data_IF_146645250820
#
_entry.id   IF_146645250820
#
_cell.length_a   1.000
_cell.length_b   1.000
_cell.length_c   1.000
_cell.angle_alpha   90.00
_cell.angle_beta   90.00
_cell.angle_gamma   90.00
#
_symmetry.space_group_name_H-M   'P 1'
#
loop_
_entity.id
_entity.type
_entity.pdbx_description
1 polymer ?
#
# COMPACT_ATOMS: atom_id res chain seq x y z
N UNK A 1 -2.50 -20.83 -8.91
CA UNK A 1 -3.14 -19.48 -8.04
C UNK A 1 -2.92 -19.72 -6.78
N UNK A 2 -2.83 -18.99 -5.73
CA UNK A 2 -2.83 -19.43 -4.11
C UNK A 2 -4.18 -19.05 -3.39
N UNK A 3 -4.86 -19.58 -2.62
CA UNK A 3 -5.89 -19.61 -1.47
C UNK A 3 -5.44 -18.44 -0.30
N UNK A 4 -6.51 -18.02 -0.47
CA UNK A 4 -6.20 -16.63 0.92
C UNK A 4 -7.90 -17.19 1.51
N UNK A 5 -7.46 -17.25 2.89
CA UNK A 5 -8.40 -17.89 4.33
C UNK A 5 -8.36 -17.47 5.49
N UNK A 6 -9.09 -17.64 6.08
CA UNK A 6 -9.92 -16.93 7.05
C UNK A 6 -10.06 -18.56 7.87
N UNK A 7 -9.56 -18.47 9.00
CA UNK A 7 -9.72 -19.93 10.08
C UNK A 7 -10.49 -18.81 11.57
N UNK A 8 -11.22 -19.90 12.26
CA UNK A 8 -11.91 -19.29 13.42
C UNK A 8 -11.41 -20.05 14.44
N UNK A 9 -10.36 -19.79 15.43
CA UNK A 9 -10.51 -20.49 16.99
C UNK A 9 -11.46 -20.51 17.45
N UNK A 10 -12.85 -21.70 17.68
CA UNK A 10 -14.18 -20.93 18.26
C UNK A 10 -13.63 -20.85 20.35
N UNK A 11 -12.44 -21.80 20.87
CA UNK A 11 -12.59 -21.64 22.23
C UNK A 11 -11.84 -20.14 22.57
N UNK A 12 -10.83 -19.59 21.75
CA UNK A 12 -10.92 -17.95 22.25
C UNK A 12 -11.28 -17.30 21.33
N UNK A 13 -12.24 -17.47 20.57
CA UNK A 13 -12.87 -16.39 19.45
C UNK A 13 -11.51 -15.45 18.92
N UNK A 14 -11.04 -16.00 18.18
CA UNK A 14 -9.53 -15.30 17.06
C UNK A 14 -9.88 -16.01 15.96
N UNK A 15 -9.92 -14.79 15.22
CA UNK A 15 -9.54 -15.52 13.48
C UNK A 15 -8.08 -15.63 13.18
N UNK A 16 -7.89 -16.26 12.56
CA UNK A 16 -6.00 -16.41 11.93
C UNK A 16 -6.21 -16.24 10.46
N UNK A 17 -5.42 -14.96 9.75
CA UNK A 17 -5.53 -14.76 8.63
C UNK A 17 -4.51 -15.39 8.10
N UNK A 18 -4.42 -16.04 7.02
CA UNK A 18 -3.50 -16.39 5.90
C UNK A 18 -3.19 -16.80 4.71
N UNK A 19 -2.19 -17.06 4.14
CA UNK A 19 -2.49 -17.67 2.98
C UNK A 19 -1.63 -18.69 2.62
N UNK A 20 -1.76 -20.22 1.57
CA UNK A 20 -1.38 -20.98 1.03
C UNK A 20 -1.19 -21.24 -0.37
N UNK A 21 -0.06 -21.52 -1.18
CA UNK A 21 0.00 -22.32 -2.25
C UNK A 21 -0.74 -23.84 -2.27
N UNK A 22 -0.62 -24.53 -1.87
CA UNK A 22 -1.27 -25.67 -1.29
C UNK A 22 -1.96 -26.00 -0.11
N UNK A 23 -3.33 -25.98 -0.13
CA UNK A 23 -4.27 -25.05 1.24
C UNK A 23 -4.56 -26.65 1.69
N UNK A 24 -4.80 -27.60 0.83
CA UNK A 24 -5.02 -28.96 1.80
C UNK A 24 -3.69 -29.29 2.50
N UNK A 25 -2.46 -29.14 1.96
CA UNK A 25 -1.28 -29.32 3.04
C UNK A 25 -1.29 -28.73 4.42
N UNK A 26 -1.49 -27.46 3.96
CA UNK A 26 -1.49 -26.29 5.01
C UNK A 26 -2.19 -26.44 5.99
N UNK A 27 -3.03 -26.75 5.47
CA UNK A 27 -4.48 -27.35 6.42
C UNK A 27 -4.46 -28.12 7.19
N UNK A 28 -3.69 -29.57 6.90
CA UNK A 28 -2.87 -30.58 7.54
C UNK A 28 -1.78 -30.19 8.84
N UNK A 29 -1.32 -29.66 8.05
CA UNK A 29 0.29 -28.83 9.27
C UNK A 29 -0.76 -27.79 10.16
N UNK A 30 -1.71 -27.25 10.22
CA UNK A 30 -2.12 -26.16 11.18
C UNK A 30 -3.15 -26.64 12.24
N UNK A 31 -4.01 -27.76 11.46
CA UNK A 31 -4.71 -28.65 12.65
C UNK A 31 -3.83 -29.99 12.86
N UNK A 32 -2.68 -30.40 12.56
CA UNK A 32 -1.86 -30.77 13.90
C UNK A 32 -1.31 -30.11 14.45
N UNK A 33 -1.37 -28.81 14.48
CA UNK A 33 -0.66 -28.14 15.69
C UNK A 33 -2.03 -27.35 16.30
N UNK A 34 -2.90 -27.05 15.83
CA UNK A 34 -4.21 -26.34 16.64
C UNK A 34 -5.38 -27.21 16.02
N UNK A 35 -5.94 -28.19 16.46
CA UNK A 35 -7.12 -29.58 16.18
C UNK A 35 -8.84 -28.60 15.85
N UNK A 36 -8.60 -27.67 16.59
CA UNK A 36 -10.07 -26.73 16.97
C UNK A 36 -10.18 -26.12 15.34
N UNK A 37 -9.50 -25.41 14.50
CA UNK A 37 -9.57 -24.45 13.53
C UNK A 37 -10.71 -24.85 12.58
N UNK A 38 -11.10 -23.91 12.52
CA UNK A 38 -12.00 -24.19 11.26
C UNK A 38 -12.09 -23.18 10.36
N UNK A 39 -12.43 -23.35 9.31
CA UNK A 39 -12.55 -22.50 8.14
C UNK A 39 -13.65 -22.00 7.77
N UNK A 40 -13.77 -20.64 8.05
CA UNK A 40 -14.83 -19.56 7.87
C UNK A 40 -14.68 -18.98 6.42
N UNK A 41 -13.72 -18.86 6.07
CA UNK A 41 -13.64 -18.41 4.58
C UNK A 41 -12.82 -18.72 3.97
N UNK A 42 -12.19 -19.20 2.83
CA UNK A 42 -11.65 -19.63 1.40
C UNK A 42 -11.69 -19.09 0.51
N UNK A 43 -10.77 -18.65 -0.40
CA UNK A 43 -10.80 -18.10 -1.87
C UNK A 43 -9.43 -18.24 -2.12
N UNK A 44 -9.49 -18.71 -3.79
CA UNK A 44 -8.16 -18.97 -4.84
C UNK A 44 -8.66 -17.53 -5.44
N UNK A 45 -7.44 -16.99 -5.45
CA UNK A 45 -6.76 -16.07 -6.26
C UNK A 45 -5.48 -15.30 -6.69
N UNK A 46 -5.38 -14.67 -8.05
CA UNK A 46 -3.94 -14.03 -7.68
C UNK A 46 -3.73 -13.15 -7.03
N UNK A 47 -4.51 -12.64 -6.33
CA UNK A 47 -4.07 -11.71 -5.35
C UNK A 47 -3.75 -12.00 -3.72
N UNK A 48 -3.53 -13.32 -3.61
CA UNK A 48 -3.94 -13.90 -2.39
C UNK A 48 -2.49 -13.08 -1.62
N UNK A 49 -1.44 -12.85 -2.00
CA UNK A 49 -0.56 -12.40 -1.11
C UNK A 49 -0.59 -10.76 -1.02
N UNK A 50 -1.31 -9.97 -1.26
CA UNK A 50 -2.20 -8.85 -1.61
C UNK A 50 -2.80 -8.54 -0.37
N UNK A 51 -3.91 -9.55 -0.87
CA UNK A 51 -4.95 -9.49 0.10
C UNK A 51 -4.41 -9.80 1.65
N UNK A 52 -4.08 -10.69 1.83
CA UNK A 52 -3.29 -11.18 3.08
C UNK A 52 -2.78 -10.42 3.78
N UNK A 53 -1.55 -9.41 3.20
CA UNK A 53 -1.21 -8.09 3.54
C UNK A 53 -2.18 -6.95 4.11
N UNK A 54 -3.04 -6.35 3.21
CA UNK A 54 -4.20 -5.82 3.35
C UNK A 54 -4.85 -6.18 4.87
N UNK A 55 -5.64 -7.50 4.89
CA UNK A 55 -6.03 -7.66 6.12
C UNK A 55 -5.23 -7.63 7.37
N UNK A 56 -3.86 -7.71 6.88
CA UNK A 56 -2.59 -7.45 7.85
C UNK A 56 -2.43 -6.59 9.01
N UNK A 57 -2.31 -6.02 7.83
CA UNK A 57 -2.35 -4.16 7.79
C UNK A 57 -3.50 -3.33 8.71
N UNK A 58 -4.85 -3.83 7.96
CA UNK A 58 -5.95 -3.22 8.53
C UNK A 58 -6.75 -3.72 9.96
N UNK A 59 -6.07 -5.01 10.47
CA UNK A 59 -6.66 -5.20 11.70
C UNK A 59 -5.21 -5.54 12.77
N UNK A 60 -4.14 -4.79 11.97
CA UNK A 60 -2.91 -5.12 12.64
C UNK A 60 -3.53 -4.49 14.60
N UNK A 61 -4.43 -3.42 14.82
CA UNK A 61 -4.44 -2.89 16.24
C UNK A 61 -5.10 -4.14 16.98
N UNK A 62 -6.22 -5.11 16.25
CA UNK A 62 -6.54 -6.31 17.01
C UNK A 62 -5.86 -7.54 16.69
N UNK A 63 -4.35 -7.44 16.69
CA UNK A 63 -3.48 -8.37 16.51
C UNK A 63 -2.92 -9.34 17.76
N UNK A 64 -3.59 -10.46 17.90
CA UNK A 64 -3.05 -10.47 19.77
C UNK A 64 -1.63 -11.52 19.65
N UNK A 65 -1.42 -12.36 18.47
CA UNK A 65 -0.37 -13.23 18.97
C UNK A 65 -0.23 -13.66 17.41
N UNK A 66 0.84 -13.62 16.69
CA UNK A 66 1.49 -13.83 15.26
C UNK A 66 0.67 -13.34 14.24
N UNK A 67 -0.43 -14.53 13.66
CA UNK A 67 -1.37 -14.55 12.64
C UNK A 67 -2.63 -14.66 13.26
N UNK A 68 -3.15 -14.02 14.76
CA UNK A 68 -4.44 -14.22 15.23
C UNK A 68 -4.38 -12.68 15.59
N UNK A 69 -5.98 -12.55 14.91
CA UNK A 69 -6.75 -11.27 15.44
C UNK A 69 -7.81 -11.39 16.20
N UNK A 70 -8.55 -10.26 16.77
CA UNK A 70 -9.56 -10.39 17.45
C UNK A 70 -10.47 -9.85 16.77
N UNK A 71 -10.89 -10.31 15.88
CA UNK A 71 -12.42 -9.61 15.09
C UNK A 71 -13.59 -10.52 14.72
N UNK A 72 -14.45 -10.33 14.46
CA UNK A 72 -15.13 -11.28 14.51
C UNK A 72 -15.45 -11.74 12.55
N UNK A 73 -15.21 -13.05 12.71
CA UNK A 73 -14.89 -13.23 10.95
C UNK A 73 -15.94 -12.85 9.93
N UNK A 74 -17.40 -12.19 9.97
CA UNK A 74 -17.76 -11.81 9.42
C UNK A 74 -17.30 -9.87 8.84
N UNK A 75 -16.79 -9.52 9.85
CA UNK A 75 -16.10 -8.19 9.13
C UNK A 75 -14.77 -8.04 8.57
N UNK A 76 -13.90 -9.52 8.73
CA UNK A 76 -12.77 -9.43 8.06
C UNK A 76 -13.07 -10.43 6.80
N UNK A 77 -14.70 -10.97 6.43
CA UNK A 77 -14.96 -11.65 5.33
C UNK A 77 -15.19 -10.51 4.74
N UNK A 78 -15.85 -9.23 5.23
CA UNK A 78 -16.62 -8.17 4.28
C UNK A 78 -15.43 -7.24 4.11
N UNK A 79 -14.29 -7.15 4.36
CA UNK A 79 -12.73 -6.53 4.45
C UNK A 79 -12.46 -7.22 3.08
N UNK A 80 -11.94 -8.51 3.17
CA UNK A 80 -11.28 -8.85 2.47
C UNK A 80 -12.63 -9.02 1.02
N UNK A 81 -13.71 -9.06 0.86
CA UNK A 81 -14.46 -9.16 -0.37
C UNK A 81 -14.09 -7.35 -0.94
N UNK A 82 -14.62 -6.66 -0.09
CA UNK A 82 -14.30 -5.11 -0.15
C UNK A 82 -12.49 -4.87 -0.76
N UNK A 83 -11.61 -5.28 -0.18
CA UNK A 83 -10.32 -5.22 -0.66
C UNK A 83 -9.71 -6.28 -2.28
N UNK A 84 -10.75 -7.29 -2.15
CA UNK A 84 -10.46 -8.14 -3.71
C UNK A 84 -11.24 -7.09 -4.42
N UNK A 85 -12.27 -6.84 -4.09
CA UNK A 85 -12.74 -6.21 -5.60
C UNK A 85 -12.35 -4.63 -6.09
N UNK A 86 -11.94 -3.86 -5.25
CA UNK A 86 -10.29 -3.11 -5.55
C UNK A 86 -9.16 -3.13 -6.58
N UNK A 87 -8.96 -4.32 -6.29
CA UNK A 87 -7.89 -5.49 -6.64
C UNK A 87 -8.41 -5.69 -7.87
N UNK A 88 -9.64 -5.99 -8.07
CA UNK A 88 -9.56 -6.62 -9.53
C UNK A 88 -10.14 -5.61 -10.51
N UNK A 89 -11.00 -4.24 -9.89
CA UNK A 89 -11.21 -3.26 -10.63
C UNK A 89 -9.36 -2.37 -11.13
N UNK A 90 -8.56 -2.21 -10.01
CA UNK A 90 -7.49 -2.07 -11.04
C UNK A 90 -6.70 -2.96 -11.61
N UNK A 91 -6.68 -4.09 -11.55
CA UNK A 91 -6.20 -5.09 -13.00
C UNK A 91 -6.72 -4.99 -14.04
N UNK A 92 -8.02 -4.68 -14.39
CA UNK A 92 -8.86 -4.37 -14.90
C UNK A 92 -8.67 -2.94 -15.78
N UNK A 93 -8.09 -1.85 -15.26
CA UNK A 93 -7.26 -0.75 -15.82
C UNK A 93 -5.91 -1.33 -16.36
N UNK A 94 -5.92 -1.15 -17.36
CA UNK A 94 -4.67 -1.31 -18.58
C UNK A 94 -4.06 -0.13 -18.75
N UNK A 95 -3.00 0.16 -18.13
CA UNK A 95 -2.35 1.44 -18.52
C UNK A 95 -0.97 1.12 -19.40
N UNK A 96 -0.40 -0.07 -19.30
CA UNK A 96 0.94 -0.33 -19.76
C UNK A 96 1.14 0.17 -21.45
N UNK A 97 0.06 -0.05 -21.94
CA UNK A 97 0.35 0.39 -23.66
C UNK A 97 0.42 2.24 -23.41
N UNK A 98 -0.06 2.42 -22.78
CA UNK A 98 -0.34 3.87 -22.44
C UNK A 98 0.79 4.19 -21.99
N UNK A 99 1.75 3.67 -20.79
CA UNK A 99 2.97 4.47 -20.29
C UNK A 99 4.21 3.94 -21.02
N UNK A 100 4.21 3.23 -22.70
CA UNK A 100 4.70 2.47 -23.41
C UNK A 100 4.82 3.22 -24.47
N UNK A 101 4.27 4.18 -24.83
CA UNK A 101 3.99 5.29 -26.04
C UNK A 101 4.90 6.51 -26.18
N UNK A 102 5.73 5.87 -27.23
CA UNK A 102 6.90 7.13 -27.58
C UNK A 102 7.08 8.72 -27.72
N UNK A 103 5.11 8.36 -28.47
CA UNK A 103 5.23 9.85 -28.68
C UNK A 103 3.58 10.35 -27.65
N UNK A 104 3.67 11.34 -27.13
CA UNK A 104 2.49 12.01 -26.93
C UNK A 104 1.62 12.52 -27.84
N UNK A 105 0.46 12.94 -27.56
CA UNK A 105 -0.70 12.95 -28.29
C UNK A 105 -0.59 14.62 -27.92
N UNK A 106 -1.41 15.85 -28.59
CA UNK A 106 -1.64 16.76 -28.11
C UNK A 106 -2.48 17.13 -27.09
N UNK A 107 -2.71 17.83 -26.05
CA UNK A 107 -3.61 18.50 -24.77
C UNK A 107 -4.53 18.83 -25.21
N UNK A 108 -5.77 17.67 -24.36
CA UNK A 108 -7.28 17.40 -24.43
C UNK A 108 -7.61 18.72 -23.88
N UNK A 109 -8.95 19.20 -23.92
CA UNK A 109 -9.53 19.72 -23.04
C UNK A 109 -9.70 18.59 -22.33
N UNK A 110 -10.04 19.17 -20.38
CA UNK A 110 -10.97 18.39 -19.55
C UNK A 110 -12.18 18.14 -19.80
N UNK A 111 -13.00 16.72 -19.48
CA UNK A 111 -14.71 16.43 -19.55
C UNK A 111 -14.67 16.13 -18.00
N UNK A 112 -15.89 16.25 -17.85
CA UNK A 112 -16.74 16.36 -16.60
C UNK A 112 -15.89 14.98 -15.52
N UNK A 113 -15.41 13.54 -16.19
CA UNK A 113 -14.91 12.74 -15.56
C UNK A 113 -13.35 12.71 -15.29
N UNK A 114 -12.77 13.95 -15.85
CA UNK A 114 -11.44 14.06 -15.97
C UNK A 114 -11.52 15.33 -14.08
N UNK A 115 -12.33 15.98 -14.35
CA UNK A 115 -12.45 16.62 -13.05
C UNK A 115 -12.96 15.96 -11.91
N UNK A 116 -13.89 15.47 -12.26
CA UNK A 116 -14.28 14.42 -11.03
C UNK A 116 -13.19 13.95 -10.23
N UNK A 117 -12.25 12.80 -11.21
CA UNK A 117 -11.04 11.89 -10.75
C UNK A 117 -10.21 13.01 -10.52
N UNK A 118 -9.98 14.47 -10.77
CA UNK A 118 -8.93 15.03 -9.94
C UNK A 118 -9.42 15.21 -8.77
N UNK A 119 -10.56 15.69 -8.29
CA UNK A 119 -11.07 16.16 -7.19
C UNK A 119 -11.30 15.19 -6.34
N UNK A 120 -11.46 13.79 -6.65
CA UNK A 120 -11.58 12.47 -5.86
C UNK A 120 -9.90 12.44 -5.08
N UNK A 121 -9.24 12.30 -6.35
CA UNK A 121 -7.73 12.00 -5.96
C UNK A 121 -6.71 13.21 -4.91
N UNK A 122 -7.62 14.43 -5.10
CA UNK A 122 -6.98 16.03 -4.21
C UNK A 122 -7.32 15.39 -3.13
N UNK A 123 -8.88 15.27 -3.07
CA UNK A 123 -9.42 15.11 -1.69
C UNK A 123 -8.95 13.71 -0.43
N UNK A 124 -8.67 12.88 -1.79
CA UNK A 124 -7.72 11.75 -0.69
C UNK A 124 -6.29 12.04 -0.40
N UNK A 125 -5.68 12.61 -0.94
CA UNK A 125 -4.24 12.93 -1.13
C UNK A 125 -4.17 14.22 0.42
N UNK A 126 -4.97 15.21 0.28
CA UNK A 126 -5.60 15.90 1.97
C UNK A 126 -5.44 14.81 2.65
N UNK A 127 -6.60 14.14 2.87
CA UNK A 127 -6.42 13.16 4.26
C UNK A 127 -5.75 12.35 4.76
N UNK A 128 -4.84 11.99 3.82
CA UNK A 128 -3.65 11.34 3.73
C UNK A 128 -2.43 12.02 4.65
N UNK A 129 -2.22 13.36 3.79
CA UNK A 129 -1.31 14.38 4.09
C UNK A 129 -1.66 14.45 6.02
N UNK A 130 -2.77 14.94 6.06
CA UNK A 130 -3.43 15.16 7.37
C UNK A 130 -3.32 13.90 8.58
N UNK A 131 -3.52 12.67 8.17
CA UNK A 131 -3.32 11.72 9.11
C UNK A 131 -1.83 11.29 8.99
N UNK A 132 -0.72 11.57 7.86
CA UNK A 132 0.84 11.44 7.86
C UNK A 132 1.80 12.38 8.99
N UNK A 133 0.94 13.78 9.19
CA UNK A 133 1.24 14.65 10.04
C UNK A 133 0.67 14.40 11.37
N UNK A 134 -0.41 13.88 11.75
CA UNK A 134 -0.49 13.16 13.56
C UNK A 134 0.28 11.85 13.93
N UNK A 135 0.54 10.93 12.56
CA UNK A 135 1.15 10.09 12.57
C UNK A 135 2.91 9.82 13.12
N UNK A 136 3.34 11.38 12.70
CA UNK A 136 4.15 11.36 13.00
C UNK A 136 4.70 12.12 14.24
N UNK A 137 3.44 13.36 14.47
CA UNK A 137 3.57 13.39 15.94
C UNK A 137 3.78 12.69 17.24
N UNK A 138 2.38 11.58 16.51
CA UNK A 138 2.58 10.40 17.38
C UNK A 138 4.22 9.83 17.97
N UNK A 139 4.08 9.29 17.10
CA UNK A 139 5.87 8.66 16.76
C UNK A 139 7.19 9.53 17.16
N UNK A 140 7.24 11.08 16.99
CA UNK A 140 7.83 11.88 18.03
C UNK A 140 7.69 11.92 19.75
N UNK A 141 6.13 11.84 19.95
CA UNK A 141 5.90 11.40 21.42
C UNK A 141 6.47 10.43 21.68
N UNK A 142 6.27 9.41 21.06
CA UNK A 142 6.60 7.87 21.81
C UNK A 142 8.46 7.87 21.88
N UNK A 143 8.80 8.55 20.39
CA UNK A 143 10.70 8.50 20.51
C UNK A 143 11.32 9.26 21.82
N UNK A 144 10.51 10.51 22.10
CA UNK A 144 10.76 11.51 22.98
C UNK A 144 10.69 10.51 24.37
N UNK A 145 9.47 9.65 24.82
CA UNK A 145 9.15 9.06 25.93
C UNK A 145 9.92 7.54 26.21
N UNK A 146 10.80 7.29 24.58
CA UNK A 146 11.61 5.97 25.02
C UNK A 146 13.32 6.83 25.19
N UNK A 147 13.36 8.37 25.43
CA UNK A 147 14.44 9.02 25.43
C UNK A 147 15.77 8.09 25.03
N UNK A 148 16.93 7.75 25.85
CA UNK A 148 18.25 7.32 25.48
C UNK A 148 18.08 6.02 25.76
N UNK A 149 17.07 5.40 25.68
CA UNK A 149 16.96 3.36 26.33
C UNK A 149 16.64 3.20 24.38
N UNK A 150 17.23 1.61 24.35
CA UNK A 150 16.68 1.16 22.82
C UNK A 150 15.63 0.36 22.76
N UNK A 151 14.51 0.81 23.44
CA UNK A 151 13.06 0.64 23.35
C UNK A 151 11.94 0.29 24.46
N UNK A 152 10.72 0.10 24.10
CA UNK A 152 10.46 -0.20 25.20
C UNK A 152 10.22 -1.56 25.46
N UNK A 153 9.79 -2.42 25.89
CA UNK A 153 9.49 -3.90 26.01
C UNK A 153 8.13 -4.06 25.44
N UNK A 154 8.45 -4.95 24.54
CA UNK A 154 7.28 -5.76 23.68
C UNK A 154 6.43 -4.70 23.02
N UNK A 155 7.18 -3.42 22.89
CA UNK A 155 6.10 -2.16 22.49
C UNK A 155 7.06 -1.45 20.88
N UNK A 156 8.28 -1.15 21.21
CA UNK A 156 9.04 -0.56 20.62
C UNK A 156 10.15 -0.75 20.39
N UNK A 157 11.51 -0.35 19.47
CA UNK A 157 12.53 -1.08 19.40
C UNK A 157 13.27 0.61 18.60
N UNK A 158 13.98 1.43 19.28
CA UNK A 158 14.79 2.47 18.26
C UNK A 158 16.31 1.92 18.74
N UNK A 159 17.05 2.00 17.29
CA UNK A 159 18.66 1.77 17.99
C UNK A 159 18.95 2.90 16.35
N UNK A 160 20.32 3.23 16.44
CA UNK A 160 21.41 4.22 15.81
C UNK A 160 21.35 3.24 14.65
N UNK A 161 21.03 4.01 13.56
CA UNK A 161 21.49 3.52 12.01
C UNK A 161 22.40 4.15 11.24
N UNK A 162 23.45 3.77 11.15
CA UNK A 162 24.18 3.78 10.30
C UNK A 162 24.11 4.20 8.24
N UNK A 163 24.24 5.00 7.51
CA UNK A 163 23.74 4.45 6.18
C UNK A 163 24.36 5.02 4.89
N UNK A 164 25.67 4.81 4.74
CA UNK A 164 26.66 5.12 3.66
C UNK A 164 25.35 4.89 2.11
N UNK A 165 25.23 6.65 2.02
CA UNK A 165 24.87 6.55 0.49
C UNK A 165 25.74 6.94 -0.34
N UNK A 166 25.56 6.46 -1.85
CA UNK A 166 26.38 7.01 -2.31
C UNK A 166 26.27 8.39 -2.60
N UNK A 167 26.83 9.51 -2.82
CA UNK A 167 26.79 10.90 -3.39
C UNK A 167 26.69 10.85 -4.75
N UNK A 168 25.42 10.40 -5.36
CA UNK A 168 25.47 10.89 -7.51
C UNK A 168 25.77 12.25 -7.86
N UNK A 169 25.41 13.24 -7.34
CA UNK A 169 25.81 14.83 -7.51
C UNK A 169 27.25 14.52 -7.31
N UNK A 170 27.90 14.67 -6.38
CA UNK A 170 29.80 14.68 -5.61
C UNK A 170 29.79 13.51 -6.99
N UNK A 171 29.86 12.19 -7.51
CA UNK A 171 30.14 11.54 -7.93
C UNK A 171 29.93 12.24 -9.78
N UNK A 172 29.04 12.39 -9.85
CA UNK A 172 28.70 12.97 -11.14
C UNK A 172 29.67 14.23 -11.15
N UNK A 173 30.23 15.50 -10.70
CA UNK A 173 30.76 16.44 -10.73
C UNK A 173 32.38 15.98 -10.68
N UNK A 174 32.85 14.64 -9.70
CA UNK A 174 34.04 14.64 -9.86
C UNK A 174 34.71 13.78 -10.82
N UNK A 175 33.70 12.72 -11.40
CA UNK A 175 33.72 11.57 -12.16
C UNK A 175 33.01 11.76 -13.60
N UNK A 176 32.54 12.70 -14.01
CA UNK A 176 31.55 12.75 -14.69
C UNK A 176 31.59 11.78 -16.20
N UNK A 177 32.49 11.21 -16.53
CA UNK A 177 32.71 9.90 -17.63
C UNK A 177 32.32 8.67 -17.25
N UNK A 178 32.71 8.48 -15.86
CA UNK A 178 32.20 7.21 -15.30
C UNK A 178 30.69 7.40 -14.68
N UNK A 179 30.28 8.79 -14.61
CA UNK A 179 29.06 8.44 -14.29
C UNK A 179 28.04 8.29 -15.29
N UNK A 180 28.27 8.84 -16.56
CA UNK A 180 27.26 8.50 -17.90
C UNK A 180 27.99 7.36 -18.18
N UNK A 181 28.79 6.64 -18.00
CA UNK A 181 29.29 5.17 -18.19
C UNK A 181 28.19 4.57 -17.74
N UNK A 182 28.30 4.37 -16.22
CA UNK A 182 27.49 3.54 -15.50
C UNK A 182 25.37 4.15 -15.12
N UNK A 183 25.04 5.01 -15.93
CA UNK A 183 23.53 5.72 -16.36
C UNK A 183 23.20 5.46 -17.16
N UNK A 184 21.90 4.51 -16.83
CA UNK A 184 20.90 3.95 -17.30
C UNK A 184 19.74 5.33 -17.83
N UNK A 185 19.60 5.71 -19.11
CA UNK A 185 18.37 6.55 -19.57
C UNK A 185 17.15 5.43 -19.43
N UNK A 186 16.26 5.99 -18.83
CA UNK A 186 14.55 5.16 -18.97
C UNK A 186 13.73 5.79 -19.18
N UNK A 187 12.85 6.27 -19.91
CA UNK A 187 11.77 6.80 -20.30
C UNK A 187 10.81 6.30 -19.39
N UNK A 188 10.08 7.40 -19.01
CA UNK A 188 8.50 7.23 -17.93
C UNK A 188 7.55 8.70 -17.99
N UNK A 189 6.45 7.74 -18.22
CA UNK A 189 5.12 8.60 -18.41
C UNK A 189 4.92 8.71 -16.46
N UNK A 190 4.70 10.68 -16.23
CA UNK A 190 4.68 11.02 -14.71
C UNK A 190 3.34 11.62 -14.96
N UNK A 191 2.45 10.97 -14.20
CA UNK A 191 0.68 11.79 -14.11
C UNK A 191 1.48 12.74 -13.03
N UNK A 192 1.03 13.72 -13.37
CA UNK A 192 1.51 15.21 -12.20
C UNK A 192 -0.50 15.73 -12.98
N UNK A 193 -1.35 16.43 -11.58
CA UNK A 193 -1.96 17.04 -11.72
C UNK A 193 -2.41 18.08 -10.73
N UNK A 194 -2.77 19.14 -10.88
CA UNK A 194 -2.81 20.44 -10.17
C UNK A 194 -4.26 20.42 -9.18
N UNK A 195 -4.04 20.85 -8.22
CA UNK A 195 -4.87 20.89 -6.92
C UNK A 195 -5.94 21.65 -6.95
N UNK A 196 -6.31 22.43 -8.31
CA UNK A 196 -7.58 23.26 -8.33
C UNK A 196 -9.01 23.04 -8.24
N UNK A 197 -9.34 23.72 -7.44
CA UNK A 197 -11.10 24.13 -7.65
C UNK A 197 -11.51 23.99 -9.14
N UNK A 198 -12.81 23.54 -9.63
CA UNK A 198 -13.20 24.33 -10.87
C UNK A 198 -13.28 25.65 -10.58
N UNK A 199 -12.90 26.70 -10.83
CA UNK A 199 -13.69 28.01 -10.85
C UNK A 199 -14.31 28.10 -11.82
N UNK A 200 -15.30 28.79 -12.40
CA UNK A 200 -15.94 29.62 -13.17
C UNK A 200 -15.54 30.16 -14.41
N UNK A 201 -13.64 30.31 -13.77
CA UNK A 201 -13.02 31.66 -14.57
C UNK A 201 -12.34 31.04 -15.53
N UNK A 202 -12.27 29.66 -15.75
CA UNK A 202 -11.64 29.23 -16.98
C UNK A 202 -12.34 29.87 -18.33
N UNK A 203 -12.55 30.66 -18.29
CA UNK A 203 -13.01 31.57 -19.53
C UNK A 203 -11.44 32.24 -20.56
N UNK A 204 -11.23 31.49 -21.58
CA UNK A 204 -10.74 31.71 -22.36
C UNK A 204 -9.13 32.65 -22.44
N UNK A 205 -8.02 32.16 -22.29
CA UNK A 205 -6.76 33.22 -22.62
C UNK A 205 -5.73 32.10 -23.06
N UNK A 206 -5.29 32.50 -24.37
CA UNK A 206 -4.59 31.99 -25.42
C UNK A 206 -2.97 32.65 -24.61
N UNK A 207 -2.15 32.00 -24.86
CA UNK A 207 -0.54 32.30 -24.49
C UNK A 207 -0.61 32.02 -25.80
N UNK A 208 -0.02 32.38 -27.04
CA UNK A 208 0.69 32.62 -27.82
C UNK A 208 1.81 33.72 -27.56
N UNK A 209 3.10 33.42 -27.49
CA UNK A 209 4.06 34.17 -27.58
C UNK A 209 5.47 33.06 -27.45
#
# INVERSE_FOLDING_TARGET
MATVYILLDPEVSLIKIGRATNFPERMASLLTANPRLSVVHKEETEFASKLENMLHKHFASHREQGEFFKVESDVAIVYLNKAHQVLKEMDQIKIDDFLKAEELADIRMPDERDWQLVNELSSLESQIADLQVEQELLRKHLMQRIGTSAGVSGLATWKIQQSARFDSSLFERDHPELHAQYSKVTASRVLRFRRFLRTDSYDTGVDEA
#
